data_IF_529761317225
#
_entry.id   IF_529761317225
#
_cell.length_a   1.000
_cell.length_b   1.000
_cell.length_c   1.000
_cell.angle_alpha   90.00
_cell.angle_beta   90.00
_cell.angle_gamma   90.00
#
_symmetry.space_group_name_H-M   'P 1'
#
loop_
_entity.id
_entity.type
_entity.pdbx_description
1 polymer ?
#
# COMPACT_ATOMS: atom_id res chain seq x y z
N UNK A 1 10.22 -0.53 14.15
CA UNK A 1 10.72 0.81 12.97
C UNK A 1 9.60 0.47 11.77
N UNK A 2 8.81 1.62 11.53
CA UNK A 2 7.96 1.90 10.32
C UNK A 2 8.82 2.40 9.25
N UNK A 3 8.41 1.74 8.00
CA UNK A 3 9.06 2.40 6.85
C UNK A 3 8.25 2.86 6.07
N UNK A 4 7.82 4.31 6.31
CA UNK A 4 6.66 4.49 5.75
C UNK A 4 7.14 4.94 3.85
N UNK A 5 6.37 4.97 2.92
CA UNK A 5 6.67 5.70 1.98
C UNK A 5 5.39 6.43 1.28
N UNK A 6 5.54 7.78 0.84
CA UNK A 6 4.66 8.33 0.64
C UNK A 6 4.61 7.81 -1.28
N UNK A 7 3.10 8.01 -1.55
CA UNK A 7 2.81 7.74 -3.08
C UNK A 7 1.82 9.34 -3.34
N UNK A 8 2.17 9.96 -4.56
CA UNK A 8 1.16 10.72 -5.12
C UNK A 8 0.53 10.61 -6.56
N UNK A 9 -0.18 10.20 -6.57
CA UNK A 9 -0.87 10.19 -8.57
C UNK A 9 -1.84 10.84 -8.54
N UNK A 10 -2.71 11.43 -9.04
CA UNK A 10 -3.96 11.89 -9.89
C UNK A 10 -4.31 13.13 -8.64
N UNK A 11 -3.71 13.78 -7.66
CA UNK A 11 -4.30 14.14 -7.23
C UNK A 11 -4.81 13.56 -5.45
N UNK A 12 -4.52 12.08 -5.22
CA UNK A 12 -4.47 11.17 -4.27
C UNK A 12 -3.02 11.05 -3.89
N UNK A 13 -3.06 11.07 -2.48
CA UNK A 13 -1.93 11.13 -1.74
C UNK A 13 -2.49 10.28 -0.45
N UNK A 14 -1.26 8.89 -0.59
CA UNK A 14 -1.73 8.21 0.01
C UNK A 14 0.20 7.87 1.14
N UNK A 15 -0.02 7.25 1.91
CA UNK A 15 0.95 6.96 2.88
C UNK A 15 1.11 5.51 2.92
N UNK A 16 1.75 4.48 2.14
CA UNK A 16 2.18 2.87 2.63
C UNK A 16 3.46 2.76 3.41
N UNK A 17 2.37 2.31 4.38
CA UNK A 17 3.57 1.68 6.09
C UNK A 17 3.63 0.48 5.94
N UNK A 18 4.63 -0.46 6.31
CA UNK A 18 5.10 -1.81 6.37
C UNK A 18 5.17 -1.75 7.76
N UNK A 19 4.26 -2.56 8.92
CA UNK A 19 4.76 -2.62 10.11
C UNK A 19 5.51 -4.05 10.46
N UNK A 20 6.40 -3.91 11.26
CA UNK A 20 7.01 -5.33 11.62
C UNK A 20 6.19 -6.48 11.87
N UNK A 21 5.39 -6.60 12.63
CA UNK A 21 4.85 -7.26 13.17
C UNK A 21 3.22 -8.10 11.61
N UNK A 22 3.96 -7.36 10.67
CA UNK A 22 3.88 -8.10 8.73
C UNK A 22 2.12 -8.55 9.29
N UNK A 23 0.84 -7.95 9.15
CA UNK A 23 -0.27 -8.81 9.56
C UNK A 23 -1.26 -7.89 7.88
N UNK A 24 -1.98 -6.41 9.43
CA UNK A 24 -3.02 -5.58 8.34
C UNK A 24 -3.18 -4.37 7.34
N UNK A 25 -2.22 -3.62 7.74
CA UNK A 25 -2.17 -2.42 7.15
C UNK A 25 -1.29 -1.87 6.35
N UNK A 26 -1.22 -1.75 5.21
CA UNK A 26 -0.22 -1.43 4.34
C UNK A 26 -0.50 -0.43 3.46
N UNK A 27 -1.52 0.59 3.56
CA UNK A 27 -1.63 1.85 3.41
C UNK A 27 -3.09 2.50 4.09
N UNK A 28 -2.73 4.03 4.16
CA UNK A 28 -2.75 4.79 5.02
C UNK A 28 -3.52 5.66 3.58
N UNK A 29 -4.76 6.70 3.25
CA UNK A 29 -4.74 7.36 2.25
C UNK A 29 -4.81 8.99 3.00
N UNK A 30 -3.67 9.67 2.61
CA UNK A 30 -4.30 10.95 3.50
C UNK A 30 -4.83 12.17 2.14
N UNK A 31 -5.99 12.03 2.43
CA UNK A 31 -7.58 12.90 1.77
C UNK A 31 -7.01 14.90 2.18
N UNK A 32 -7.05 15.47 1.43
CA UNK A 32 -6.71 16.90 1.71
C UNK A 32 -7.61 17.67 2.80
N UNK A 33 -8.54 16.90 3.54
CA UNK A 33 -9.18 16.73 4.58
C UNK A 33 -8.21 16.57 5.97
N UNK A 34 -7.17 16.03 5.87
CA UNK A 34 -6.46 14.99 7.03
C UNK A 34 -7.33 13.74 7.51
N UNK A 35 -8.38 13.46 7.30
CA UNK A 35 -9.07 11.99 7.56
C UNK A 35 -8.45 10.86 6.68
N UNK A 36 -7.49 10.07 7.70
CA UNK A 36 -6.92 8.62 7.61
C UNK A 36 -8.26 7.95 7.53
N UNK A 37 -8.05 7.35 5.88
CA UNK A 37 -8.48 5.73 5.34
C UNK A 37 -7.41 4.72 5.75
N UNK A 38 -8.14 3.35 6.04
CA UNK A 38 -7.23 2.65 6.30
C UNK A 38 -8.22 1.61 5.30
N UNK A 39 -7.57 1.20 4.09
CA UNK A 39 -7.59 0.17 2.48
C UNK A 39 -7.74 -0.73 3.34
N UNK A 40 -9.20 -1.75 2.64
CA UNK A 40 -8.68 -3.45 3.12
C UNK A 40 -7.87 -3.42 1.72
N UNK A 41 -7.39 -4.52 2.29
CA UNK A 41 -6.00 -5.41 1.26
C UNK A 41 -5.84 -6.94 1.73
N UNK A 42 -6.08 -7.53 0.42
CA UNK A 42 -5.68 -8.87 0.29
C UNK A 42 -4.27 -8.53 0.53
N UNK A 43 -3.67 -9.99 0.84
CA UNK A 43 -2.25 -10.38 0.70
C UNK A 43 -2.00 -11.46 0.16
N UNK A 44 -0.92 -11.66 -0.76
CA UNK A 44 -0.61 -13.44 -0.99
C UNK A 44 1.04 -13.28 -1.49
N UNK A 45 1.94 -14.24 -0.95
CA UNK A 45 3.05 -14.63 -1.21
C UNK A 45 3.61 -15.01 -2.25
N UNK A 46 4.26 -14.08 -2.94
CA UNK A 46 5.27 -14.24 -4.33
C UNK A 46 6.25 -15.23 -3.84
N UNK A 47 6.57 -16.19 -3.82
CA UNK A 47 7.61 -17.05 -3.65
C UNK A 47 9.22 -16.90 -4.54
N UNK A 48 8.75 -16.44 -5.91
CA UNK A 48 10.25 -16.43 -6.79
C UNK A 48 10.35 -15.16 -6.86
N UNK A 49 9.76 -13.45 -5.75
CA UNK A 49 10.58 -12.52 -5.43
C UNK A 49 11.00 -13.03 -4.23
N UNK A 50 10.45 -13.48 -3.36
CA UNK A 50 10.27 -13.39 -1.93
C UNK A 50 9.90 -12.28 -0.95
N UNK A 51 8.50 -11.66 -1.87
CA UNK A 51 7.74 -10.52 -1.49
C UNK A 51 6.38 -11.76 -0.77
N UNK A 52 5.99 -10.72 -0.17
CA UNK A 52 4.01 -10.05 -0.19
C UNK A 52 3.66 -9.32 -1.03
N UNK A 53 2.46 -9.74 -1.80
CA UNK A 53 2.13 -8.17 -2.45
C UNK A 53 0.78 -8.67 -2.05
N UNK A 54 0.51 -7.40 -2.48
CA UNK A 54 -0.78 -6.67 -1.28
C UNK A 54 -1.94 -5.81 -1.93
N UNK A 55 -2.88 -6.14 -2.61
CA UNK A 55 -3.53 -5.54 -3.02
C UNK A 55 -4.41 -4.28 -2.57
N UNK A 56 -4.51 -3.36 -2.75
CA UNK A 56 -5.03 -2.21 -1.87
C UNK A 56 -6.10 -1.24 -3.32
N UNK A 57 -7.32 -1.82 -2.48
CA UNK A 57 -8.36 -0.79 -3.51
C UNK A 57 -8.70 0.69 -2.97
N UNK A 58 -8.10 1.24 -4.16
CA UNK A 58 -8.26 2.59 -3.78
C UNK A 58 -9.51 3.49 -4.43
N UNK A 59 -10.08 4.10 -3.91
CA UNK A 59 -11.51 4.61 -3.97
C UNK A 59 -11.17 6.00 -4.48
N UNK A 60 -10.49 6.70 -4.99
CA UNK A 60 -10.61 8.35 -5.43
C UNK A 60 -11.74 8.98 -5.58
N UNK A 61 -11.96 10.15 -5.78
CA UNK A 61 -13.30 11.16 -5.98
C UNK A 61 -13.59 10.82 -7.29
N UNK A 62 -12.67 10.59 -8.30
CA UNK A 62 -12.43 10.46 -9.59
C UNK A 62 -12.33 9.52 -10.34
N UNK A 63 -11.88 8.09 -9.99
CA UNK A 63 -11.64 7.13 -10.08
C UNK A 63 -11.09 5.94 -9.07
N UNK A 64 -11.37 4.65 -9.34
CA UNK A 64 -11.27 3.93 -8.41
C UNK A 64 -10.18 2.82 -9.26
N UNK A 65 -9.24 2.89 -8.41
CA UNK A 65 -8.07 1.76 -9.17
C UNK A 65 -7.09 0.79 -7.59
N UNK A 66 -6.77 0.10 -8.43
CA UNK A 66 -5.76 -1.17 -7.48
C UNK A 66 -4.38 -0.46 -7.75
N UNK A 67 -3.53 -1.04 -6.41
CA UNK A 67 -2.58 -0.92 -6.06
C UNK A 67 -1.86 -2.49 -5.80
N UNK A 68 -1.48 -2.66 -6.52
CA UNK A 68 0.19 -3.42 -5.92
C UNK A 68 1.06 -3.57 -5.69
N UNK A 69 0.86 -3.20 -4.56
CA UNK A 69 2.65 -3.11 -3.20
C UNK A 69 3.60 -4.74 -2.92
N UNK A 70 4.25 -4.49 -3.23
CA UNK A 70 5.24 -6.02 -2.89
C UNK A 70 6.17 -5.39 -2.40
N UNK A 71 5.99 -6.49 -0.85
CA UNK A 71 6.87 -5.70 0.48
C UNK A 71 7.30 -7.27 0.54
N UNK A 72 8.77 -6.72 1.10
CA UNK A 72 10.03 -7.82 1.62
C UNK A 72 9.80 -7.68 3.13
N UNK A 73 8.83 -8.97 3.66
CA UNK A 73 8.80 -8.83 4.89
C UNK A 73 10.08 -8.72 5.85
N UNK A 74 11.18 -9.61 5.54
CA UNK A 74 12.19 -9.85 6.26
C UNK A 74 13.03 -8.68 6.39
N UNK A 75 12.87 -7.57 5.68
CA UNK A 75 13.64 -6.12 5.20
C UNK A 75 12.62 -5.19 5.79
N UNK A 76 10.99 -5.64 6.64
CA UNK A 76 10.31 -4.58 6.23
C UNK A 76 10.06 -3.48 5.38
N UNK A 77 10.28 -3.74 3.88
CA UNK A 77 10.62 -2.69 3.08
C UNK A 77 9.49 -3.11 1.93
N UNK A 78 8.80 -1.72 1.52
CA UNK A 78 8.22 -1.83 0.36
C UNK A 78 9.51 -1.78 -0.41
N UNK A 79 8.84 -2.91 -1.83
CA UNK A 79 10.15 -3.00 -2.80
C UNK A 79 9.65 -2.29 -4.36
N UNK A 80 8.15 -2.81 -4.31
CA UNK A 80 7.45 -1.92 -5.46
C UNK A 80 6.05 -1.33 -5.30
N UNK A 81 5.91 -0.81 -5.95
CA UNK A 81 4.28 -0.03 -6.06
C UNK A 81 3.93 -0.28 -7.51
N UNK A 82 2.93 -0.54 -8.08
CA UNK A 82 2.49 -0.40 -9.04
C UNK A 82 1.10 -0.71 -9.02
N UNK A 83 0.39 0.41 -9.64
CA UNK A 83 -1.16 0.60 -10.38
C UNK A 83 -1.39 -0.69 -11.54
N UNK A 84 -2.84 -1.12 -11.12
CA UNK A 84 -3.22 -2.48 -11.92
C UNK A 84 -4.43 -1.47 -12.36
N UNK A 85 -4.43 -1.47 -13.72
CA UNK A 85 -5.76 -0.88 -14.52
C UNK A 85 -7.29 -1.61 -14.19
#
# INVERSE_FOLDING_TARGET
MLRCVEYSEHGVTMRLTVTAEGKEEVAEVIPPDNELRVLASSCYSDARTGTVEHLVDVQGEREAFILLVSVQEELGRIVRIQRLN
#
